data_IF_197561005821
#
_entry.id   IF_197561005821
#
_cell.length_a   1.000
_cell.length_b   1.000
_cell.length_c   1.000
_cell.angle_alpha   90.00
_cell.angle_beta   90.00
_cell.angle_gamma   90.00
#
_symmetry.space_group_name_H-M   'P 1'
#
loop_
_entity.id
_entity.type
_entity.pdbx_description
1 polymer ?
#
# COMPACT_ATOMS: atom_id res chain seq x y z
N UNK A 1 29.54 -40.76 -6.86
CA UNK A 1 29.54 -39.71 -6.43
C UNK A 1 29.02 -38.68 -6.84
N UNK A 2 27.37 -38.80 -6.94
CA UNK A 2 26.92 -37.97 -7.57
C UNK A 2 26.44 -36.13 -7.09
N UNK A 3 27.17 -35.08 -7.94
CA UNK A 3 27.36 -34.13 -7.31
C UNK A 3 26.36 -33.37 -7.77
N UNK A 4 25.87 -33.04 -6.94
CA UNK A 4 24.31 -32.38 -6.91
C UNK A 4 24.93 -30.85 -7.44
N UNK A 5 24.43 -30.33 -8.17
CA UNK A 5 24.40 -29.22 -8.77
C UNK A 5 23.24 -28.07 -8.58
N UNK A 6 23.83 -27.29 -7.71
CA UNK A 6 22.88 -26.05 -7.29
C UNK A 6 23.07 -25.22 -8.15
N UNK A 7 21.93 -25.17 -8.82
CA UNK A 7 21.03 -23.89 -9.26
C UNK A 7 22.04 -22.17 -9.16
N UNK A 8 22.68 -22.25 -9.65
CA UNK A 8 23.64 -20.64 -9.65
C UNK A 8 22.32 -19.49 -8.86
N UNK A 9 21.91 -19.36 -8.20
CA UNK A 9 20.81 -18.28 -7.48
C UNK A 9 21.78 -17.01 -7.93
N UNK A 10 21.89 -16.43 -9.22
CA UNK A 10 22.02 -14.99 -9.76
C UNK A 10 21.23 -14.17 -8.71
N UNK A 11 21.93 -13.56 -8.04
CA UNK A 11 21.23 -12.57 -6.77
C UNK A 11 21.21 -11.23 -7.91
N UNK A 12 19.62 -10.86 -8.28
CA UNK A 12 19.29 -9.65 -8.94
C UNK A 12 19.11 -8.64 -7.62
N UNK A 13 19.13 -7.68 -8.30
CA UNK A 13 18.89 -6.55 -7.26
C UNK A 13 17.36 -5.99 -7.18
N UNK A 14 16.75 -6.21 -5.97
CA UNK A 14 15.41 -5.63 -5.58
C UNK A 14 14.89 -4.59 -6.67
N UNK A 15 15.68 -3.81 -6.58
CA UNK A 15 15.54 -2.56 -7.74
C UNK A 15 14.88 -2.80 -8.87
N UNK A 16 15.30 -3.92 -9.94
CA UNK A 16 14.73 -4.20 -11.03
C UNK A 16 13.25 -5.02 -10.96
N UNK A 17 12.80 -5.05 -9.79
CA UNK A 17 11.95 -5.58 -9.93
C UNK A 17 10.70 -4.48 -9.09
N UNK A 18 11.02 -3.62 -8.48
CA UNK A 18 10.31 -2.95 -8.15
C UNK A 18 9.51 -2.00 -8.57
N UNK A 19 8.47 -1.18 -8.49
CA UNK A 19 7.32 -0.38 -9.20
C UNK A 19 8.87 0.75 -9.52
N UNK A 20 8.33 1.58 -10.20
CA UNK A 20 9.37 2.45 -10.37
C UNK A 20 8.87 3.96 -9.71
N UNK A 21 9.37 4.64 -8.64
CA UNK A 21 8.58 5.70 -8.04
C UNK A 21 8.55 7.00 -9.19
N UNK A 22 7.69 8.02 -8.60
CA UNK A 22 7.28 8.99 -9.42
C UNK A 22 8.40 9.75 -9.26
N UNK A 23 8.56 10.89 -10.55
CA UNK A 23 9.59 11.89 -10.06
C UNK A 23 8.88 12.80 -9.64
N UNK A 24 9.78 13.74 -9.20
CA UNK A 24 9.10 15.07 -7.92
C UNK A 24 8.12 16.03 -9.57
N UNK A 25 8.34 16.59 -10.96
CA UNK A 25 7.29 16.96 -11.42
C UNK A 25 6.33 16.01 -11.63
N UNK A 26 6.19 14.73 -12.06
CA UNK A 26 5.01 13.92 -12.15
C UNK A 26 4.08 13.47 -10.40
N UNK A 27 5.51 13.62 -9.00
CA UNK A 27 4.53 14.21 -8.03
C UNK A 27 3.59 15.27 -7.77
N UNK A 28 4.22 16.44 -7.94
CA UNK A 28 3.67 17.72 -8.19
C UNK A 28 1.86 17.46 -8.89
N UNK A 29 2.19 17.08 -10.47
CA UNK A 29 1.06 17.02 -11.68
C UNK A 29 -0.05 15.86 -10.75
N UNK A 30 0.26 14.80 -10.16
CA UNK A 30 -0.53 13.87 -9.69
C UNK A 30 -0.86 14.69 -8.42
N UNK A 31 -0.55 15.21 -7.59
CA UNK A 31 -0.93 15.98 -6.30
C UNK A 31 -1.79 16.69 -6.84
N UNK A 32 -1.91 18.25 -7.82
CA UNK A 32 -3.00 19.00 -8.18
C UNK A 32 -3.97 18.03 -8.85
N UNK A 33 -3.90 17.22 -9.42
CA UNK A 33 -4.72 16.69 -10.12
C UNK A 33 -5.85 15.65 -9.53
N UNK A 34 -4.86 15.50 -7.85
CA UNK A 34 -5.58 14.71 -6.42
C UNK A 34 -6.68 15.47 -6.04
N UNK A 35 -5.66 17.18 -6.11
CA UNK A 35 -6.60 17.94 -4.83
C UNK A 35 -8.00 18.69 -6.09
N UNK A 36 -7.66 18.64 -7.45
CA UNK A 36 -8.88 18.64 -8.34
C UNK A 36 -9.91 17.72 -8.17
N UNK A 37 -9.66 16.55 -7.89
CA UNK A 37 -10.76 15.23 -7.48
C UNK A 37 -11.27 15.70 -6.19
N UNK A 38 -10.79 15.64 -5.51
CA UNK A 38 -11.21 15.90 -3.85
C UNK A 38 -12.11 17.42 -3.51
N UNK A 39 -11.80 18.52 -4.33
CA UNK A 39 -12.38 19.90 -4.39
C UNK A 39 -13.13 19.44 -5.04
N UNK A 40 -13.89 19.11 -6.11
CA UNK A 40 -14.70 19.25 -7.20
C UNK A 40 -15.73 17.89 -7.21
N UNK A 41 -15.77 16.84 -6.98
CA UNK A 41 -16.16 15.70 -6.30
C UNK A 41 -16.77 15.45 -5.17
N UNK A 42 -18.00 14.29 -5.28
CA UNK A 42 -18.79 14.37 -4.24
C UNK A 42 -17.82 13.20 -3.37
N UNK A 43 -17.84 13.13 -2.09
CA UNK A 43 -16.58 11.85 -1.22
C UNK A 43 -16.80 10.59 -2.15
N UNK A 44 -18.38 9.95 -2.77
CA UNK A 44 -18.46 8.55 -2.81
C UNK A 44 -17.84 8.41 -4.24
N UNK A 45 -18.18 9.44 -5.17
CA UNK A 45 -17.16 9.35 -6.41
C UNK A 45 -15.73 9.38 -6.41
N UNK A 46 -14.86 10.66 -5.56
CA UNK A 46 -13.64 10.77 -5.51
C UNK A 46 -12.85 9.11 -4.58
N UNK A 47 -13.80 8.54 -3.68
CA UNK A 47 -13.64 7.24 -3.22
C UNK A 47 -13.22 5.97 -4.52
N UNK A 48 -14.28 6.26 -5.38
CA UNK A 48 -14.18 5.30 -6.40
C UNK A 48 -13.20 5.37 -7.61
N UNK A 49 -12.66 6.57 -7.83
CA UNK A 49 -10.97 7.11 -8.75
C UNK A 49 -10.37 6.45 -7.93
N UNK A 50 -10.43 6.68 -7.10
CA UNK A 50 -8.77 6.69 -6.09
C UNK A 50 -8.42 5.18 -5.41
N UNK A 51 -9.75 4.34 -5.28
CA UNK A 51 -9.75 2.85 -5.25
C UNK A 51 -9.87 2.08 -6.74
N UNK A 52 -10.28 2.68 -7.79
CA UNK A 52 -10.62 1.98 -8.61
C UNK A 52 -9.33 0.81 -9.36
N UNK A 53 -9.48 -0.28 -9.33
CA UNK A 53 -8.29 -1.36 -9.44
C UNK A 53 -7.92 -2.04 -8.33
N UNK A 54 -7.75 -1.32 -7.36
CA UNK A 54 -7.26 -1.91 -6.02
C UNK A 54 -7.67 -3.22 -5.80
N UNK A 55 -6.98 -4.29 -6.19
CA UNK A 55 -7.20 -5.64 -5.43
C UNK A 55 -6.88 -5.69 -3.90
N UNK A 56 -7.82 -6.38 -2.83
CA UNK A 56 -7.62 -6.38 -1.48
C UNK A 56 -6.25 -7.69 -1.54
N UNK A 57 -5.29 -7.08 -0.79
CA UNK A 57 -4.49 -7.96 0.08
C UNK A 57 -5.67 -9.03 0.69
N UNK A 58 -5.19 -10.43 -0.02
CA UNK A 58 -5.76 -11.24 0.54
C UNK A 58 -4.85 -11.93 1.65
N UNK A 59 -4.81 -11.73 3.05
CA UNK A 59 -3.87 -12.29 4.25
C UNK A 59 -3.75 -13.10 3.84
N UNK A 60 -1.88 -13.69 3.04
CA UNK A 60 -1.27 -15.02 3.07
C UNK A 60 -1.24 -15.74 4.37
N UNK A 61 -1.81 -15.19 5.50
CA UNK A 61 -1.57 -15.83 6.33
C UNK A 61 -3.07 -16.71 6.59
N UNK A 62 -3.52 -17.87 5.54
CA UNK A 62 -4.35 -19.18 6.18
C UNK A 62 -4.42 -20.00 4.25
N UNK A 63 -3.51 -20.71 4.24
CA UNK A 63 -3.37 -22.20 3.82
C UNK A 63 -3.97 -22.74 5.18
N UNK A 64 -5.55 -23.07 5.19
CA UNK A 64 -6.01 -23.47 6.13
C UNK A 64 -7.53 -23.57 6.32
N UNK A 65 -8.15 -24.08 5.42
CA UNK A 65 -9.22 -24.71 4.87
C UNK A 65 -10.45 -23.71 6.32
N UNK A 66 -11.08 -22.97 5.76
CA UNK A 66 -12.61 -23.02 6.05
C UNK A 66 -13.31 -21.94 5.52
N UNK A 67 -14.40 -21.96 4.57
CA UNK A 67 -14.58 -20.86 3.92
C UNK A 67 -15.88 -20.33 5.63
N UNK A 68 -15.85 -19.18 4.97
CA UNK A 68 -17.25 -18.17 5.79
C UNK A 68 -16.98 -17.32 6.91
N UNK A 69 -16.71 -15.82 6.64
CA UNK A 69 -17.98 -14.93 6.77
C UNK A 69 -17.65 -13.49 6.42
N UNK A 70 -18.05 -12.59 5.55
CA UNK A 70 -18.01 -11.64 4.85
C UNK A 70 -18.19 -11.05 6.30
N UNK A 71 -17.48 -10.06 6.89
CA UNK A 71 -17.92 -9.23 7.84
C UNK A 71 -17.40 -7.84 7.59
N UNK A 72 -18.10 -7.33 6.60
CA UNK A 72 -18.76 -5.59 6.79
C UNK A 72 -17.97 -4.92 7.54
N UNK A 73 -16.71 -4.38 7.42
CA UNK A 73 -15.85 -3.29 7.81
C UNK A 73 -16.19 -2.11 7.57
N UNK A 74 -17.74 -1.81 8.17
CA UNK A 74 -17.85 -0.18 8.58
C UNK A 74 -16.60 0.59 9.11
N UNK A 75 -16.27 1.44 8.33
CA UNK A 75 -15.36 2.23 8.90
C UNK A 75 -15.76 3.49 9.24
N UNK A 76 -16.29 3.34 10.75
CA UNK A 76 -17.10 4.41 11.40
C UNK A 76 -15.78 5.78 11.34
N UNK A 77 -15.96 7.18 10.28
CA UNK A 77 -15.46 7.65 10.20
C UNK A 77 -16.15 9.23 11.45
N UNK A 78 -15.67 8.77 12.79
CA UNK A 78 -15.56 9.63 14.15
C UNK A 78 -14.46 9.80 14.83
N UNK A 79 -14.04 10.91 14.78
CA UNK A 79 -12.86 11.63 15.58
C UNK A 79 -11.62 11.85 15.19
N UNK A 80 -11.23 13.12 14.47
CA UNK A 80 -10.24 14.03 14.25
C UNK A 80 -10.53 14.65 15.88
N UNK A 81 -10.13 13.86 16.71
CA UNK A 81 -9.53 14.75 18.17
C UNK A 81 -8.60 13.72 19.11
N UNK A 82 -7.53 14.62 19.27
CA UNK A 82 -6.45 14.12 20.26
C UNK A 82 -5.54 12.59 20.08
N UNK A 83 -4.74 12.66 19.10
CA UNK A 83 -3.07 12.04 19.31
C UNK A 83 -1.80 12.90 19.68
N UNK A 84 -2.12 13.86 20.41
CA UNK A 84 -0.61 14.76 21.36
C UNK A 84 -0.26 13.53 21.92
N UNK A 85 -0.13 12.21 21.38
CA UNK A 85 0.40 11.59 22.78
C UNK A 85 1.16 9.95 22.18
N UNK A 86 1.33 9.90 20.90
CA UNK A 86 2.31 9.14 20.41
C UNK A 86 3.11 9.54 19.98
N UNK A 87 4.55 10.28 20.92
CA UNK A 87 5.72 10.10 20.13
C UNK A 87 5.94 8.91 19.05
N UNK A 88 6.07 9.38 17.86
CA UNK A 88 6.42 8.36 17.28
C UNK A 88 8.37 8.84 17.24
N UNK A 89 8.16 7.34 17.54
CA UNK A 89 9.79 6.99 17.72
C UNK A 89 10.62 7.41 16.49
N UNK A 90 11.00 8.41 15.99
CA UNK A 90 11.84 8.62 14.91
C UNK A 90 13.21 8.30 14.90
N UNK A 91 13.48 7.37 15.50
CA UNK A 91 15.09 6.72 15.45
C UNK A 91 15.55 6.53 13.48
N UNK A 92 15.72 7.88 13.25
CA UNK A 92 16.67 7.79 12.25
C UNK A 92 17.76 6.64 12.16
N UNK A 93 17.43 6.02 11.16
CA UNK A 93 18.27 4.84 11.10
C UNK A 93 19.93 5.63 11.01
N UNK A 94 20.96 5.46 11.46
CA UNK A 94 22.63 5.23 11.07
C UNK A 94 22.97 5.16 9.49
N UNK A 95 23.06 5.82 8.84
CA UNK A 95 23.94 5.58 7.60
C UNK A 95 25.15 4.83 7.40
#
# INVERSE_FOLDING_TARGET
MSGSVMPNLERKSSIENEPRTLNLSQIQIAREAALYVVSTRSMEEALRIFTAGLKPVINSARDSEEEEENKNMVYDFEGFENSESRIRDIVSAPF
#
